data_IF_744363805338
#
_entry.id   IF_744363805338
#
_cell.length_a   1.000
_cell.length_b   1.000
_cell.length_c   1.000
_cell.angle_alpha   90.00
_cell.angle_beta   90.00
_cell.angle_gamma   90.00
#
_symmetry.space_group_name_H-M   'P 1'
#
loop_
_entity.id
_entity.type
_entity.pdbx_description
1 polymer ?
#
# COMPACT_ATOMS: atom_id res chain seq x y z
N UNK A 1 -6.12 -5.99 14.67
CA UNK A 1 -5.90 -6.03 13.24
C UNK A 1 -5.43 -6.72 12.31
N UNK A 2 -5.93 -7.37 11.50
CA UNK A 2 -5.69 -8.74 10.94
C UNK A 2 -4.23 -8.10 9.74
N UNK A 3 -4.57 -6.95 9.61
CA UNK A 3 -3.08 -6.22 8.42
C UNK A 3 -2.30 -5.98 9.12
N UNK A 4 -2.36 -5.78 10.53
CA UNK A 4 -0.93 -6.13 11.61
C UNK A 4 -0.26 -6.76 11.40
N UNK A 5 -1.12 -8.08 12.46
CA UNK A 5 -0.90 -9.31 12.31
C UNK A 5 -0.27 -9.82 10.76
N UNK A 6 -0.54 -10.05 10.06
CA UNK A 6 0.40 -9.99 8.64
C UNK A 6 1.54 -9.91 8.23
N UNK A 7 1.31 -8.41 7.89
CA UNK A 7 2.84 -7.56 8.40
C UNK A 7 3.70 -8.33 9.01
N UNK A 8 3.29 -8.20 10.62
CA UNK A 8 4.43 -8.94 11.41
C UNK A 8 4.90 -10.27 10.81
N UNK A 9 4.06 -11.24 10.57
CA UNK A 9 4.51 -12.32 9.95
C UNK A 9 5.31 -12.16 8.92
N UNK A 10 4.84 -11.20 7.82
CA UNK A 10 5.66 -11.23 7.06
C UNK A 10 7.20 -11.09 6.90
N UNK A 11 7.07 -9.82 8.05
CA UNK A 11 8.61 -9.10 8.85
C UNK A 11 9.01 -10.54 9.23
N UNK A 12 8.68 -11.30 10.46
CA UNK A 12 9.49 -12.83 10.97
C UNK A 12 9.99 -13.71 9.84
N UNK A 13 8.92 -13.69 8.49
CA UNK A 13 9.37 -14.34 7.39
C UNK A 13 10.61 -13.49 6.11
N UNK A 14 10.60 -12.66 6.49
CA UNK A 14 12.03 -11.35 5.34
C UNK A 14 11.55 -11.32 4.62
N UNK A 15 10.22 -11.49 4.06
CA UNK A 15 9.48 -10.58 3.20
C UNK A 15 9.37 -9.12 2.70
N UNK A 16 9.54 -8.59 4.25
CA UNK A 16 9.71 -7.08 4.00
C UNK A 16 11.23 -6.55 4.45
N UNK A 17 11.42 -5.56 4.05
CA UNK A 17 12.79 -4.75 3.91
C UNK A 17 13.11 -4.56 5.24
N UNK A 18 14.48 -4.67 5.98
CA UNK A 18 14.85 -4.59 7.26
C UNK A 18 14.04 -3.40 7.66
N UNK A 19 13.71 -3.10 9.12
CA UNK A 19 13.53 -2.26 10.14
C UNK A 19 11.94 -1.82 9.35
N UNK A 20 11.38 -2.47 8.73
CA UNK A 20 9.64 -1.67 8.05
C UNK A 20 8.47 -2.32 8.70
N UNK A 21 8.47 -3.17 9.89
CA UNK A 21 8.01 -3.78 10.48
C UNK A 21 6.75 -2.84 11.12
N UNK A 22 6.86 -1.57 11.74
CA UNK A 22 6.22 -0.84 12.38
C UNK A 22 5.57 0.26 11.84
N UNK A 23 6.45 0.46 10.57
CA UNK A 23 6.00 1.89 9.41
C UNK A 23 5.05 1.22 8.53
N UNK A 24 5.18 0.04 8.35
CA UNK A 24 4.68 -0.60 6.68
C UNK A 24 2.71 -0.49 6.72
N UNK A 25 2.68 -0.59 8.46
CA UNK A 25 1.57 -0.76 8.48
C UNK A 25 0.63 0.69 7.70
N UNK A 26 1.23 1.92 8.65
CA UNK A 26 0.95 2.92 8.28
C UNK A 26 0.80 3.47 6.54
N UNK A 27 1.92 2.87 6.28
CA UNK A 27 2.12 3.10 4.33
C UNK A 27 1.06 2.97 3.81
N UNK A 28 0.26 1.14 4.38
CA UNK A 28 -0.80 0.31 3.61
C UNK A 28 -2.07 1.49 4.00
N UNK A 29 -2.23 1.59 5.32
CA UNK A 29 -3.18 2.62 5.43
C UNK A 29 -3.38 3.87 4.60
N UNK A 30 -2.27 4.75 4.73
CA UNK A 30 -2.34 6.08 4.04
C UNK A 30 -2.46 5.48 2.41
N UNK A 31 -1.99 4.49 1.89
CA UNK A 31 -2.43 4.44 0.57
C UNK A 31 -3.36 3.88 0.39
N UNK A 32 -4.47 3.24 1.03
CA UNK A 32 -5.54 2.76 0.54
C UNK A 32 -6.67 3.97 0.84
N UNK A 33 -6.35 4.62 1.46
CA UNK A 33 -7.35 5.31 1.84
C UNK A 33 -7.31 7.20 1.32
N UNK A 34 -5.83 7.05 0.94
CA UNK A 34 -5.44 8.21 -0.31
C UNK A 34 -5.85 8.16 -1.57
N UNK A 35 -5.79 6.94 -2.22
CA UNK A 35 -6.79 6.03 -3.71
C UNK A 35 -8.08 6.33 -2.86
N UNK A 36 -8.76 6.07 -1.76
CA UNK A 36 -10.22 6.48 -1.45
C UNK A 36 -10.71 7.57 -1.77
N UNK A 37 -9.83 8.12 -1.16
CA UNK A 37 -10.43 10.09 -1.33
C UNK A 37 -10.37 10.45 -2.43
N UNK A 38 -9.51 10.00 -3.09
CA UNK A 38 -9.42 10.32 -4.54
C UNK A 38 -10.10 10.05 -5.42
N UNK A 39 -10.58 9.09 -5.48
CA UNK A 39 -11.71 8.83 -5.88
C UNK A 39 -13.56 8.97 -5.38
N UNK A 40 -13.38 9.62 -4.04
CA UNK A 40 -15.16 9.72 -3.88
C UNK A 40 -14.86 11.30 -3.87
N UNK A 41 -13.81 11.99 -3.30
CA UNK A 41 -13.75 13.12 -3.54
C UNK A 41 -12.89 14.23 -4.33
N UNK A 42 -11.72 13.21 -5.00
CA UNK A 42 -10.79 14.03 -5.20
C UNK A 42 -10.92 13.64 -7.10
N UNK A 43 -9.88 14.08 -7.72
CA UNK A 43 -9.96 14.27 -8.75
C UNK A 43 -10.20 12.79 -9.88
N UNK A 44 -10.27 11.95 -9.50
CA UNK A 44 -11.01 10.43 -9.33
C UNK A 44 -12.21 9.97 -9.71
N UNK A 45 -13.06 11.25 -9.27
CA UNK A 45 -14.20 10.89 -8.99
C UNK A 45 -14.66 11.11 -10.66
N UNK A 46 -15.47 9.87 -10.84
CA UNK A 46 -16.46 10.06 -11.75
C UNK A 46 -15.29 8.80 -12.94
N UNK A 47 -14.19 8.46 -12.72
CA UNK A 47 -13.49 7.64 -14.02
C UNK A 47 -14.18 6.61 -14.15
N UNK A 48 -14.62 5.35 -15.11
CA UNK A 48 -14.33 4.67 -15.48
C UNK A 48 -14.28 3.52 -14.48
N UNK A 49 -14.73 2.16 -13.26
CA UNK A 49 -14.37 1.43 -12.86
C UNK A 49 -12.84 0.69 -13.63
N UNK A 50 -12.71 0.19 -14.03
CA UNK A 50 -12.03 0.12 -14.71
C UNK A 50 -10.50 0.62 -15.12
N UNK A 51 -10.44 1.68 -15.10
CA UNK A 51 -9.42 3.20 -14.95
C UNK A 51 -9.21 2.96 -13.19
N UNK A 52 -10.08 3.33 -12.50
CA UNK A 52 -10.04 3.69 -11.13
C UNK A 52 -9.34 2.38 -10.81
N UNK A 53 -9.86 0.86 -10.87
CA UNK A 53 -8.94 -0.52 -10.53
C UNK A 53 -7.50 -0.69 -11.22
N UNK A 54 -7.45 0.08 -12.95
CA UNK A 54 -5.78 -0.01 -13.08
C UNK A 54 -4.81 1.04 -12.00
N UNK A 55 -5.42 2.04 -11.84
CA UNK A 55 -4.85 2.73 -10.82
C UNK A 55 -4.37 2.30 -9.64
N UNK A 56 -5.27 1.69 -9.00
CA UNK A 56 -5.42 1.44 -7.66
C UNK A 56 -4.59 0.21 -7.71
N UNK A 57 -4.81 -0.70 -8.42
CA UNK A 57 -3.24 -1.87 -9.30
C UNK A 57 -2.06 -1.43 -8.94
N UNK A 58 -1.68 -0.51 -9.58
CA UNK A 58 -0.72 0.46 -9.95
C UNK A 58 0.25 1.09 -8.40
N UNK A 59 -0.58 1.86 -7.77
CA UNK A 59 -0.56 2.07 -6.80
C UNK A 59 -0.67 0.88 -5.51
N UNK A 60 -1.19 0.01 -5.33
CA UNK A 60 -0.39 -1.63 -4.69
C UNK A 60 0.44 -2.01 -5.05
N UNK A 61 1.04 -2.24 -6.63
CA UNK A 61 1.99 -2.48 -7.05
C UNK A 61 3.42 -1.63 -6.67
N UNK A 62 3.36 -0.29 -6.22
CA UNK A 62 3.92 0.42 -6.18
C UNK A 62 4.37 0.54 -4.56
N UNK A 63 3.80 0.59 -3.83
CA UNK A 63 3.27 0.12 -2.32
C UNK A 63 4.51 -1.35 -1.83
N UNK A 64 3.76 -2.25 -2.38
CA UNK A 64 4.80 -3.69 -2.25
C UNK A 64 5.96 -3.56 -2.94
N UNK A 65 6.00 -2.86 -3.83
CA UNK A 65 7.57 -2.86 -4.15
C UNK A 65 8.50 -2.38 -3.25
N UNK A 66 7.98 -0.74 -2.57
CA UNK A 66 8.61 -0.36 -1.98
C UNK A 66 8.48 -0.73 -0.44
N UNK A 67 7.96 -2.18 -0.21
CA UNK A 67 8.25 -2.46 0.94
C UNK A 67 8.92 -3.89 1.15
N UNK A 68 9.46 -3.90 0.02
CA UNK A 68 9.88 -5.83 0.08
C UNK A 68 11.41 -5.32 -0.38
N UNK A 69 11.49 -3.89 -1.08
CA UNK A 69 12.78 -3.74 -1.59
C UNK A 69 13.55 -2.70 -0.05
N UNK A 70 14.97 -3.12 -0.49
CA UNK A 70 15.60 -2.61 0.83
C UNK A 70 16.54 -1.59 0.34
N UNK A 71 15.34 -0.06 0.17
CA UNK A 71 15.99 0.68 -0.16
C UNK A 71 16.58 1.76 0.81
N UNK A 72 18.16 1.55 1.06
CA UNK A 72 19.06 1.79 1.79
C UNK A 72 19.31 3.29 0.91
N UNK A 73 18.89 4.66 1.22
CA UNK A 73 19.38 5.29 0.73
C UNK A 73 19.57 6.70 1.58
#
# INVERSE_FOLDING_TARGET
>A
LILLGILDEMARAGALAPGRGGDAVWSCWAVVHGMAELCVHGPLQGLPRQETDRLAGQTLDTLIASLTRDVHR
#
